data_IF_247002786066
#
_entry.id   IF_247002786066
#
_cell.length_a   1.000
_cell.length_b   1.000
_cell.length_c   1.000
_cell.angle_alpha   90.00
_cell.angle_beta   90.00
_cell.angle_gamma   90.00
#
_symmetry.space_group_name_H-M   'P 1'
#
loop_
_entity.id
_entity.type
_entity.pdbx_description
1 polymer ?
#
# COMPACT_ATOMS: atom_id res chain seq x y z
N UNK A 1 -34.14 -35.24 -34.05
CA UNK A 1 -33.55 -34.62 -33.18
C UNK A 1 -34.11 -33.20 -32.87
N UNK A 2 -34.52 -32.35 -31.77
CA UNK A 2 -34.95 -31.48 -31.65
C UNK A 2 -33.92 -30.60 -31.80
N UNK A 3 -33.92 -29.48 -32.90
CA UNK A 3 -32.91 -28.35 -33.49
C UNK A 3 -33.07 -27.70 -31.88
N UNK A 4 -34.25 -27.37 -31.02
CA UNK A 4 -33.77 -26.81 -29.73
C UNK A 4 -32.97 -26.99 -28.93
N UNK A 5 -32.77 -28.52 -28.79
CA UNK A 5 -31.70 -29.00 -27.77
C UNK A 5 -30.36 -28.61 -28.49
N UNK A 6 -30.13 -28.24 -29.24
CA UNK A 6 -28.89 -27.94 -29.66
C UNK A 6 -28.40 -26.84 -29.96
N UNK A 7 -29.59 -26.08 -30.48
CA UNK A 7 -29.42 -24.35 -29.88
C UNK A 7 -29.33 -24.16 -28.60
N UNK A 8 -29.88 -24.85 -27.66
CA UNK A 8 -29.40 -24.64 -26.40
C UNK A 8 -27.83 -24.72 -26.01
N UNK A 9 -27.36 -26.10 -26.46
CA UNK A 9 -26.06 -26.56 -25.97
C UNK A 9 -25.13 -25.47 -26.43
N UNK A 10 -25.21 -25.60 -27.34
CA UNK A 10 -24.45 -23.90 -28.63
C UNK A 10 -24.24 -22.45 -27.40
N UNK A 11 -25.93 -21.99 -27.14
CA UNK A 11 -25.59 -21.12 -26.54
C UNK A 11 -24.96 -21.11 -25.18
N UNK A 12 -25.51 -22.36 -24.13
CA UNK A 12 -24.63 -22.64 -23.56
C UNK A 12 -23.08 -22.64 -23.33
N UNK A 13 -22.31 -23.46 -24.58
CA UNK A 13 -21.11 -23.43 -24.78
C UNK A 13 -21.10 -21.77 -25.06
N UNK A 14 -21.10 -21.20 -25.43
CA UNK A 14 -20.80 -19.70 -25.80
C UNK A 14 -20.69 -18.76 -24.38
N UNK A 15 -22.14 -19.30 -23.67
CA UNK A 15 -22.18 -18.58 -22.08
C UNK A 15 -20.96 -18.93 -21.23
N UNK A 16 -20.59 -20.23 -21.52
CA UNK A 16 -19.59 -20.84 -20.89
C UNK A 16 -17.83 -19.99 -21.43
N UNK A 17 -17.48 -20.22 -22.76
CA UNK A 17 -16.86 -19.56 -22.96
C UNK A 17 -16.60 -17.84 -22.19
N UNK A 18 -17.59 -17.17 -22.50
CA UNK A 18 -17.40 -16.02 -21.85
C UNK A 18 -17.32 -15.59 -20.67
N UNK A 19 -17.52 -16.41 -19.74
CA UNK A 19 -17.74 -16.62 -18.55
C UNK A 19 -15.99 -17.30 -18.24
N UNK A 20 -15.48 -17.47 -18.89
CA UNK A 20 -14.11 -18.11 -18.93
C UNK A 20 -13.15 -16.85 -19.47
N UNK A 21 -13.47 -16.13 -20.18
CA UNK A 21 -13.24 -14.73 -20.48
C UNK A 21 -13.29 -13.65 -19.12
N UNK A 22 -14.15 -13.70 -18.69
CA UNK A 22 -14.36 -12.79 -17.46
C UNK A 22 -13.57 -12.84 -16.40
N UNK A 23 -13.34 -14.50 -15.92
CA UNK A 23 -12.80 -15.09 -14.95
C UNK A 23 -10.89 -14.67 -15.34
N UNK A 24 -10.94 -15.43 -16.44
CA UNK A 24 -9.35 -15.19 -16.83
C UNK A 24 -9.07 -13.28 -16.47
N UNK A 25 -10.25 -12.81 -16.97
CA UNK A 25 -9.68 -11.38 -17.10
C UNK A 25 -9.41 -10.73 -15.22
N UNK A 26 -10.69 -11.44 -14.75
CA UNK A 26 -10.62 -10.81 -13.06
C UNK A 26 -9.09 -11.68 -12.37
N UNK A 27 -9.04 -12.71 -12.78
CA UNK A 27 -8.02 -13.09 -12.08
C UNK A 27 -6.60 -12.37 -12.30
N UNK A 28 -6.59 -12.19 -13.46
CA UNK A 28 -5.31 -10.92 -13.78
C UNK A 28 -5.48 -9.38 -13.21
N UNK A 29 -6.79 -9.33 -12.97
CA UNK A 29 -7.11 -7.95 -12.22
C UNK A 29 -6.20 -8.14 -10.70
N UNK A 30 -7.09 -9.16 -10.09
CA UNK A 30 -6.88 -9.54 -8.62
C UNK A 30 -5.07 -9.45 -8.39
N UNK A 31 -4.23 -10.40 -9.68
CA UNK A 31 -2.85 -10.24 -9.48
C UNK A 31 -2.46 -9.05 -10.10
N UNK A 32 -2.67 -7.76 -10.22
CA UNK A 32 -2.22 -6.98 -10.67
C UNK A 32 -2.49 -5.79 -9.08
N UNK A 33 -3.57 -6.18 -8.32
CA UNK A 33 -3.91 -5.62 -7.10
C UNK A 33 -3.32 -5.88 -5.83
N UNK A 34 -2.50 -7.38 -6.02
CA UNK A 34 -2.35 -8.19 -5.15
C UNK A 34 -0.66 -7.51 -4.88
N UNK A 35 -0.24 -7.25 -6.05
CA UNK A 35 1.29 -7.21 -6.46
C UNK A 35 0.99 -5.63 -6.04
N UNK A 36 0.51 -4.90 -6.17
CA UNK A 36 0.01 -3.71 -5.73
C UNK A 36 0.33 -3.46 -4.02
N UNK A 37 -0.63 -4.28 -3.46
CA UNK A 37 -0.51 -4.37 -2.12
C UNK A 37 0.31 -4.86 -1.05
N UNK A 38 1.11 -5.68 -2.12
CA UNK A 38 2.61 -5.68 -1.49
C UNK A 38 3.13 -4.45 -1.76
N UNK A 39 3.25 -3.82 -2.32
CA UNK A 39 4.52 -2.89 -2.60
C UNK A 39 3.90 -1.63 -1.76
N UNK A 40 2.56 -1.45 -1.58
CA UNK A 40 2.17 -0.58 -0.49
C UNK A 40 2.53 -0.97 0.90
N UNK A 41 2.70 -2.20 1.06
CA UNK A 41 2.67 -2.35 2.33
C UNK A 41 4.74 -2.27 2.63
N UNK A 42 5.32 -2.90 1.60
CA UNK A 42 6.64 -2.34 1.96
C UNK A 42 6.77 -0.86 1.76
N UNK A 43 6.48 -0.02 1.07
CA UNK A 43 6.37 1.28 1.16
C UNK A 43 5.79 1.87 2.51
N UNK A 44 4.88 1.70 3.27
CA UNK A 44 4.59 1.77 4.93
C UNK A 44 5.50 1.72 5.27
N UNK A 45 6.31 0.30 5.74
CA UNK A 45 7.12 -0.08 6.47
C UNK A 45 8.24 1.01 5.95
N UNK A 46 8.97 0.98 5.33
CA UNK A 46 9.87 2.04 4.99
C UNK A 46 9.19 3.07 5.50
N UNK A 47 8.64 4.06 5.68
CA UNK A 47 8.15 5.08 6.34
C UNK A 47 8.05 5.30 7.73
N UNK A 48 7.47 4.17 8.29
CA UNK A 48 7.50 3.73 9.41
C UNK A 48 8.57 3.89 10.08
N UNK A 49 10.01 3.31 9.66
CA UNK A 49 11.36 3.12 9.41
C UNK A 49 11.84 4.62 9.71
N UNK A 50 11.33 5.64 8.70
CA UNK A 50 11.49 6.88 8.34
C UNK A 50 11.38 7.45 9.14
N UNK A 51 9.82 7.87 10.14
CA UNK A 51 9.48 8.36 10.96
C UNK A 51 9.90 8.08 12.19
N UNK A 52 10.14 7.22 12.66
CA UNK A 52 11.19 6.68 13.54
C UNK A 52 12.39 7.19 13.85
N UNK A 53 13.56 7.17 12.91
CA UNK A 53 14.49 8.10 12.63
C UNK A 53 14.50 9.60 12.82
N UNK A 54 13.63 9.70 12.28
CA UNK A 54 13.09 11.32 12.46
C UNK A 54 12.80 12.11 13.98
N UNK A 55 11.95 11.12 14.50
CA UNK A 55 11.77 11.44 15.78
C UNK A 55 12.63 11.58 16.76
N UNK A 56 13.21 10.26 16.18
CA UNK A 56 14.92 10.27 17.14
C UNK A 56 15.84 11.64 16.80
N UNK A 57 15.39 11.65 15.58
CA UNK A 57 16.70 13.19 15.58
C UNK A 57 16.21 14.00 16.00
N UNK A 58 14.91 14.57 16.16
CA UNK A 58 14.25 15.62 16.70
C UNK A 58 14.16 15.58 18.12
N UNK A 59 14.02 14.51 18.46
CA UNK A 59 14.54 14.51 20.11
C UNK A 59 15.89 14.68 20.57
N UNK A 60 16.72 14.08 19.82
CA UNK A 60 18.32 14.75 19.90
C UNK A 60 18.27 16.03 19.90
N UNK A 61 17.95 16.50 19.12
CA UNK A 61 18.09 17.92 18.71
C UNK A 61 17.48 18.77 19.57
N UNK A 62 16.24 18.63 20.18
CA UNK A 62 15.63 19.21 20.85
C UNK A 62 16.42 19.01 22.56
N UNK A 63 17.13 17.96 22.80
CA UNK A 63 17.47 17.84 23.87
C UNK A 63 18.87 19.00 23.82
N UNK A 64 19.89 18.83 22.78
CA UNK A 64 20.55 19.92 22.29
C UNK A 64 20.19 21.49 22.93
N UNK A 65 19.37 21.59 22.02
CA UNK A 65 18.77 23.19 22.19
C UNK A 65 18.26 23.53 23.89
N UNK A 66 17.71 22.65 24.39
CA UNK A 66 17.46 22.68 25.79
C UNK A 66 18.61 22.96 26.70
N UNK A 67 19.90 21.88 26.27
CA UNK A 67 20.98 22.13 27.20
C UNK A 67 21.23 23.39 27.20
N UNK A 68 21.48 23.70 25.57
CA UNK A 68 21.75 25.28 25.03
C UNK A 68 21.25 26.51 25.97
N UNK A 69 20.04 26.19 25.67
CA UNK A 69 19.06 27.59 26.20
C UNK A 69 19.36 27.70 27.75
N UNK A 70 19.63 26.46 28.44
CA UNK A 70 20.19 26.51 29.90
C UNK A 70 21.98 26.86 30.32
N UNK A 71 22.70 27.05 29.70
CA UNK A 71 23.82 26.98 29.30
C UNK A 71 23.77 28.78 29.05
N UNK A 72 22.98 29.02 28.62
CA UNK A 72 22.99 30.46 28.15
C UNK A 72 22.08 31.42 29.69
N UNK A 73 21.60 30.84 29.68
CA UNK A 73 20.36 31.18 31.33
C UNK A 73 21.35 31.52 32.51
N UNK A 74 22.48 30.32 32.74
CA UNK A 74 23.25 30.29 33.35
C UNK A 74 24.40 31.40 33.55
N UNK A 75 24.63 31.85 31.58
CA UNK A 75 26.24 32.54 31.81
C UNK A 75 25.03 34.30 31.45
N UNK A 76 24.12 34.30 32.37
CA UNK A 76 23.49 35.74 31.81
C UNK A 76 22.85 35.96 31.13
N UNK A 77 22.86 34.97 29.64
CA UNK A 77 22.25 36.04 28.29
C UNK A 77 20.84 35.52 28.49
N UNK A 78 20.15 36.33 27.72
CA UNK A 78 18.65 36.11 27.70
C UNK A 78 17.96 35.42 25.89
N UNK A 79 17.47 34.58 26.79
CA UNK A 79 16.54 33.88 25.54
C UNK A 79 15.45 33.72 24.97
#
# INVERSE_FOLDING_TARGET
>A
MNIRFWEKIRKLEKEVEELKGIRDSLEQQLEVVQNESLNLIDDNHELMLENDELKNKYNELYKKFESAKEILRRGGYRI
#
